data_IF_914944239572
#
_entry.id   IF_914944239572
#
_cell.length_a   1.000
_cell.length_b   1.000
_cell.length_c   1.000
_cell.angle_alpha   90.00
_cell.angle_beta   90.00
_cell.angle_gamma   90.00
#
_symmetry.space_group_name_H-M   'P 1'
#
loop_
_entity.id
_entity.type
_entity.pdbx_description
1 polymer ?
#
# COMPACT_ATOMS: atom_id res chain seq x y z
N UNK A 1 13.25 -0.05 -19.69
CA UNK A 1 13.47 0.61 -18.33
C UNK A 1 12.65 -0.66 -17.67
N UNK A 2 12.02 -1.04 -17.81
CA UNK A 2 10.95 -2.01 -16.85
C UNK A 2 11.85 -2.85 -16.89
N UNK A 3 12.41 -3.76 -17.77
CA UNK A 3 13.72 -5.00 -17.18
C UNK A 3 14.74 -4.57 -16.47
N UNK A 4 15.43 -3.56 -16.44
CA UNK A 4 16.21 -3.01 -15.76
C UNK A 4 16.11 -2.78 -14.04
N UNK A 5 15.06 -2.22 -14.21
CA UNK A 5 13.63 -2.24 -12.46
C UNK A 5 13.57 -3.67 -12.18
N UNK A 6 13.28 -4.42 -12.98
CA UNK A 6 13.11 -6.23 -12.88
C UNK A 6 14.04 -6.99 -12.04
N UNK A 7 15.56 -6.57 -13.00
CA UNK A 7 16.79 -6.76 -11.90
C UNK A 7 16.87 -6.10 -11.16
N UNK A 8 16.77 -5.14 -10.87
CA UNK A 8 16.94 -4.42 -9.12
C UNK A 8 15.98 -5.09 -8.32
N UNK A 9 14.82 -4.99 -8.76
CA UNK A 9 13.76 -5.77 -7.68
C UNK A 9 13.71 -7.28 -7.14
N UNK A 10 14.21 -8.29 -8.74
CA UNK A 10 14.64 -9.78 -8.20
C UNK A 10 12.96 -10.22 -7.69
N UNK A 11 13.40 -11.69 -8.73
CA UNK A 11 12.17 -12.50 -7.92
C UNK A 11 12.02 -12.86 -6.29
N UNK A 12 12.94 -12.70 -5.55
CA UNK A 12 12.77 -12.59 -4.07
C UNK A 12 11.83 -12.26 -3.29
N UNK A 13 11.81 -11.06 -3.28
CA UNK A 13 10.72 -10.02 -2.81
C UNK A 13 9.55 -10.42 -3.32
N UNK A 14 9.32 -10.88 -4.35
CA UNK A 14 7.50 -11.30 -4.60
C UNK A 14 7.93 -12.29 -4.30
N UNK A 15 8.24 -13.54 -4.46
CA UNK A 15 7.99 -14.80 -3.51
C UNK A 15 7.95 -14.62 -2.16
N UNK A 16 8.60 -13.60 -1.19
CA UNK A 16 8.49 -13.61 0.07
C UNK A 16 7.42 -12.53 0.33
N UNK A 17 6.63 -11.67 -0.53
CA UNK A 17 5.53 -11.36 -0.29
C UNK A 17 4.31 -11.90 -0.19
N UNK A 18 4.40 -12.94 -1.64
CA UNK A 18 3.40 -13.98 -1.92
C UNK A 18 2.85 -15.21 -0.70
N UNK A 19 4.50 -15.90 0.00
CA UNK A 19 4.15 -16.39 1.18
C UNK A 19 3.50 -15.60 2.00
N UNK A 20 4.18 -14.73 2.57
CA UNK A 20 3.60 -13.76 3.84
C UNK A 20 2.03 -13.64 3.57
N UNK A 21 1.90 -13.18 2.42
CA UNK A 21 0.18 -13.03 2.05
C UNK A 21 -0.55 -14.25 2.30
N UNK A 22 0.34 -15.75 1.89
CA UNK A 22 -0.54 -16.84 2.05
C UNK A 22 -0.68 -17.10 3.63
N UNK A 23 0.68 -16.75 4.76
CA UNK A 23 0.47 -17.17 5.78
C UNK A 23 -0.27 -16.67 6.79
N UNK A 24 -0.73 -14.78 6.64
CA UNK A 24 -1.25 -13.66 7.07
C UNK A 24 -2.81 -14.59 6.79
N UNK A 25 -3.24 -14.63 5.02
CA UNK A 25 -4.55 -15.20 5.10
C UNK A 25 -4.60 -16.44 5.67
N UNK A 26 -4.33 -17.72 5.66
CA UNK A 26 -4.12 -18.41 6.41
C UNK A 26 -4.90 -18.66 7.92
N UNK A 27 -3.68 -17.66 8.11
CA UNK A 27 -4.10 -17.30 10.02
C UNK A 27 -5.52 -16.85 10.07
N UNK A 28 -5.79 -16.27 9.24
CA UNK A 28 -7.19 -15.34 9.06
C UNK A 28 -8.38 -16.40 9.14
N UNK A 29 -8.13 -17.46 8.22
CA UNK A 29 -8.68 -18.80 7.83
C UNK A 29 -9.12 -19.54 9.45
N UNK A 30 -7.88 -20.19 9.84
CA UNK A 30 -8.26 -20.76 11.16
C UNK A 30 -9.10 -19.94 12.18
N UNK A 31 -9.19 -18.81 12.52
CA UNK A 31 -10.44 -17.68 12.85
C UNK A 31 -11.80 -17.69 13.26
N UNK A 32 -11.50 -18.08 11.65
CA UNK A 32 -13.32 -17.70 11.45
C UNK A 32 -14.10 -18.55 10.69
N UNK A 33 -15.47 -19.16 10.57
CA UNK A 33 -16.16 -20.04 9.70
C UNK A 33 -16.72 -18.94 8.95
N UNK A 34 -15.92 -18.50 8.11
CA UNK A 34 -16.74 -17.01 7.17
C UNK A 34 -17.08 -17.46 6.03
N UNK A 35 -17.61 -16.68 4.98
CA UNK A 35 -17.84 -16.84 3.55
C UNK A 35 -16.70 -15.66 3.05
N UNK A 36 -16.31 -16.19 1.97
CA UNK A 36 -15.24 -16.01 0.83
C UNK A 36 -14.93 -14.62 1.07
N UNK A 37 -16.11 -13.65 1.09
CA UNK A 37 -16.02 -12.21 0.69
C UNK A 37 -15.49 -11.64 1.81
N UNK A 38 -16.26 -12.36 2.75
CA UNK A 38 -16.08 -11.89 4.46
C UNK A 38 -14.67 -12.30 4.80
N UNK A 39 -14.13 -13.13 4.26
CA UNK A 39 -12.60 -13.65 4.83
C UNK A 39 -11.56 -12.53 3.95
N UNK A 40 -11.90 -12.54 2.49
CA UNK A 40 -10.98 -11.23 1.81
C UNK A 40 -11.25 -10.14 2.79
N UNK A 41 -12.76 -9.63 3.18
CA UNK A 41 -12.44 -8.45 3.93
C UNK A 41 -11.43 -8.22 5.27
N UNK A 42 -11.67 -9.96 5.69
CA UNK A 42 -10.88 -9.41 7.18
C UNK A 42 -9.48 -9.49 6.60
N UNK A 43 -8.76 -10.19 5.59
CA UNK A 43 -7.68 -10.01 5.25
C UNK A 43 -6.93 -8.86 4.96
N UNK A 44 -7.92 -7.65 4.25
CA UNK A 44 -7.61 -6.69 3.47
C UNK A 44 -7.68 -5.71 4.31
N UNK A 45 -8.13 -5.89 5.56
CA UNK A 45 -8.29 -5.01 6.97
C UNK A 45 -7.59 -5.15 7.79
N UNK A 46 -7.12 -6.39 7.47
CA UNK A 46 -5.68 -6.50 8.82
C UNK A 46 -4.58 -5.48 8.58
N UNK A 47 -4.45 -4.44 9.84
CA UNK A 47 -3.64 -3.63 9.70
C UNK A 47 -2.22 -3.88 10.19
N UNK A 48 -1.83 -5.30 10.92
CA UNK A 48 -0.75 -5.96 11.24
C UNK A 48 -0.06 -6.31 10.13
N UNK A 49 -1.02 -7.57 8.65
CA UNK A 49 -0.45 -7.62 8.09
C UNK A 49 -0.14 -6.46 6.77
N UNK A 50 -0.60 -5.35 6.41
CA UNK A 50 -0.01 -4.58 5.90
C UNK A 50 1.15 -3.70 6.69
N UNK A 51 1.21 -3.37 7.78
CA UNK A 51 2.71 -2.80 8.20
C UNK A 51 3.31 -3.53 8.58
N UNK A 52 3.60 -5.13 9.01
CA UNK A 52 4.28 -5.78 9.45
C UNK A 52 5.12 -7.01 7.85
N UNK A 53 4.30 -7.34 6.87
CA UNK A 53 4.37 -7.86 5.93
C UNK A 53 4.75 -7.17 4.48
N UNK A 54 3.44 -6.46 4.32
CA UNK A 54 3.43 -5.68 2.96
C UNK A 54 4.61 -4.57 2.94
N UNK A 55 4.31 -3.91 3.80
CA UNK A 55 5.47 -2.27 3.98
C UNK A 55 7.19 -2.55 3.91
N UNK A 56 7.71 -3.37 4.69
CA UNK A 56 8.31 -3.57 4.33
C UNK A 56 8.87 -4.24 3.47
N UNK A 57 8.42 -5.26 3.07
CA UNK A 57 8.84 -6.14 1.20
C UNK A 57 8.76 -5.06 0.56
N UNK A 58 7.33 -4.19 0.47
CA UNK A 58 7.53 -2.82 -0.70
C UNK A 58 8.47 -1.87 -0.38
N UNK A 59 8.86 -1.37 0.95
CA UNK A 59 10.06 -0.56 0.92
C UNK A 59 11.36 -1.39 0.91
N UNK A 60 11.80 -2.61 0.98
CA UNK A 60 12.97 -3.21 0.15
C UNK A 60 13.02 -3.23 -1.30
N UNK A 61 11.53 -3.01 -1.82
CA UNK A 61 11.15 -3.02 -3.28
C UNK A 61 12.23 -1.53 -3.69
N UNK A 62 11.27 -0.70 -3.00
CA UNK A 62 11.58 1.01 -3.48
C UNK A 62 12.84 1.03 -3.24
N UNK A 63 13.37 0.72 -1.99
CA UNK A 63 15.05 0.89 -1.92
C UNK A 63 16.25 0.28 -2.98
N UNK A 64 15.56 -0.60 -3.44
CA UNK A 64 16.92 -1.42 -4.24
C UNK A 64 16.62 -1.00 -5.65
N UNK A 65 15.58 0.33 -6.09
CA UNK A 65 15.46 1.07 -7.28
C UNK A 65 15.82 2.45 -6.94
N UNK A 66 15.52 3.43 -5.87
CA UNK A 66 15.83 4.51 -5.68
C UNK A 66 17.06 4.87 -6.60
N UNK A 67 18.04 4.35 -6.77
CA UNK A 67 19.39 5.24 -6.66
C UNK A 67 19.18 5.08 -8.72
N UNK A 68 20.11 6.35 -9.21
CA UNK A 68 19.55 6.76 -10.13
C UNK A 68 20.36 5.46 -11.16
N UNK A 69 20.14 5.29 -12.40
CA UNK A 69 21.01 4.73 -13.32
C UNK A 69 21.89 5.21 -14.00
N UNK A 70 23.21 4.70 -14.70
CA UNK A 70 24.25 5.10 -14.96
C UNK A 70 23.67 6.63 -16.04
N UNK A 71 24.13 7.96 -15.53
CA UNK A 71 24.59 8.97 -16.62
C UNK A 71 24.21 8.92 -18.00
N UNK A 72 25.09 7.86 -18.52
CA UNK A 72 24.24 7.30 -19.96
C UNK A 72 22.99 7.09 -20.55
N UNK A 73 22.43 6.92 -19.44
CA UNK A 73 20.93 6.45 -19.02
C UNK A 73 20.13 7.82 -19.58
N UNK A 74 20.35 9.09 -18.68
CA UNK A 74 19.62 10.17 -18.61
C UNK A 74 20.16 10.46 -20.11
N UNK A 75 21.35 11.13 -20.29
CA UNK A 75 21.29 11.40 -22.04
C UNK A 75 20.41 11.14 -23.03
N UNK A 76 19.99 9.87 -22.81
CA UNK A 76 19.05 9.47 -23.85
C UNK A 76 17.54 10.09 -23.87
N UNK A 77 17.26 10.51 -23.07
CA UNK A 77 16.28 11.07 -22.11
C UNK A 77 15.92 12.45 -22.46
N UNK A 78 16.73 12.86 -22.49
CA UNK A 78 16.68 14.43 -23.11
C UNK A 78 16.85 15.04 -21.70
N UNK A 79 15.46 15.14 -20.91
CA UNK A 79 15.25 15.54 -19.48
C UNK A 79 15.05 14.81 -18.35
N UNK A 80 15.89 15.26 -17.31
CA UNK A 80 15.15 14.42 -15.99
C UNK A 80 14.13 13.98 -15.91
N UNK A 81 12.63 15.12 -15.99
CA UNK A 81 11.34 14.37 -16.05
C UNK A 81 11.14 13.70 -16.37
N UNK A 82 11.29 13.46 -17.92
CA UNK A 82 11.35 12.36 -18.77
C UNK A 82 11.50 11.02 -18.36
N UNK A 83 12.96 10.82 -17.57
CA UNK A 83 13.79 9.77 -17.33
C UNK A 83 12.74 9.36 -16.10
N UNK A 84 12.33 10.48 -15.08
CA UNK A 84 11.86 10.40 -13.79
C UNK A 84 10.56 9.68 -13.92
N UNK A 85 9.61 9.99 -15.06
CA UNK A 85 8.49 9.43 -15.12
C UNK A 85 8.43 7.92 -15.73
N UNK A 86 9.51 7.88 -16.72
CA UNK A 86 9.82 6.39 -17.33
C UNK A 86 10.06 5.56 -16.03
N UNK A 87 10.86 6.05 -14.87
CA UNK A 87 11.36 5.38 -14.04
C UNK A 87 9.97 4.80 -13.04
N UNK A 88 9.37 5.59 -13.01
CA UNK A 88 8.57 5.60 -12.06
C UNK A 88 7.22 4.77 -12.72
N UNK A 89 6.88 5.04 -13.90
CA UNK A 89 5.73 3.56 -14.84
C UNK A 89 6.76 2.51 -14.77
N UNK A 90 8.16 2.49 -15.05
CA UNK A 90 8.31 0.87 -14.76
C UNK A 90 8.03 0.67 -12.82
N UNK A 91 8.40 1.14 -12.27
CA UNK A 91 8.45 0.75 -10.73
C UNK A 91 7.02 0.38 -10.50
N UNK A 92 5.96 1.20 -11.05
CA UNK A 92 4.50 1.23 -10.42
C UNK A 92 3.94 -0.32 -11.65
N UNK A 93 4.55 -0.40 -12.68
CA UNK A 93 4.37 -1.57 -13.22
C UNK A 93 4.85 -3.24 -12.38
N UNK A 94 5.61 -3.17 -12.40
CA UNK A 94 6.47 -3.93 -11.09
C UNK A 94 6.21 -3.92 -9.83
N UNK A 95 4.90 -3.05 -9.03
CA UNK A 95 4.41 -2.70 -8.02
C UNK A 95 2.86 -3.05 -8.26
N UNK A 96 2.54 -3.19 -9.27
CA UNK A 96 1.18 -3.71 -9.66
C UNK A 96 1.32 -5.27 -10.06
N UNK A 97 2.08 -5.81 -10.51
CA UNK A 97 2.46 -7.16 -10.70
C UNK A 97 2.94 -7.85 -9.14
N UNK A 98 3.14 -7.15 -8.43
CA UNK A 98 3.61 -7.19 -7.17
C UNK A 98 2.08 -7.45 -6.10
N UNK A 99 1.44 -6.66 -6.58
CA UNK A 99 0.22 -6.06 -5.81
C UNK A 99 -0.45 -7.58 -6.45
N UNK A 100 -0.94 -8.08 -7.70
CA UNK A 100 -1.74 -9.01 -8.47
C UNK A 100 -1.13 -10.17 -7.91
N UNK A 101 0.15 -10.14 -7.41
CA UNK A 101 0.59 -11.72 -6.91
C UNK A 101 0.33 -11.63 -4.82
N UNK A 102 0.18 -10.54 -4.71
CA UNK A 102 -0.48 -10.50 -3.32
C UNK A 102 -1.71 -11.04 -3.08
N UNK A 103 -2.57 -10.71 -4.08
CA UNK A 103 -4.19 -10.67 -4.43
C UNK A 103 -4.51 -12.09 -4.67
N UNK A 104 -3.96 -12.83 -5.48
CA UNK A 104 -3.56 -14.20 -5.90
C UNK A 104 -3.49 -14.75 -4.72
N UNK A 105 -2.40 -14.44 -3.99
CA UNK A 105 -2.38 -15.22 -2.87
C UNK A 105 -3.66 -15.29 -1.64
N UNK A 106 -3.88 -13.90 -1.37
CA UNK A 106 -5.17 -13.57 -0.55
C UNK A 106 -6.15 -14.82 -0.98
N UNK A 107 -6.66 -14.63 -2.21
CA UNK A 107 -7.59 -15.16 -3.39
C UNK A 107 -7.15 -16.80 -2.71
N UNK A 108 -6.40 -17.14 -2.94
CA UNK A 108 -5.83 -18.57 -3.03
C UNK A 108 -6.31 -19.08 -1.32
N UNK A 109 -6.32 -18.35 -0.34
CA UNK A 109 -6.73 -19.03 1.11
C UNK A 109 -7.86 -18.70 1.14
N UNK A 110 -8.54 -18.38 0.69
CA UNK A 110 -10.09 -18.21 0.31
C UNK A 110 -10.90 -19.55 -0.31
N UNK A 111 -9.81 -20.36 -0.65
CA UNK A 111 -10.13 -21.70 -1.79
C UNK A 111 -11.36 -22.63 -1.01
N UNK A 112 -12.44 -23.22 -1.60
CA UNK A 112 -13.18 -23.69 -0.26
C UNK A 112 -14.27 -23.13 0.23
N UNK A 113 -14.40 -21.64 0.43
CA UNK A 113 -15.15 -21.28 0.59
C UNK A 113 -16.62 -20.68 0.36
N UNK A 114 -17.50 -20.77 0.78
CA UNK A 114 -18.64 -20.52 -0.15
C UNK A 114 -18.79 -19.25 -0.73
N UNK A 115 -19.15 -18.91 -1.68
CA UNK A 115 -19.11 -17.82 -2.41
C UNK A 115 -20.27 -17.05 -2.49
N UNK A 116 -20.87 -16.48 -1.01
CA UNK A 116 -22.31 -15.85 -1.08
C UNK A 116 -22.14 -14.38 -1.10
N UNK A 117 -22.73 -13.54 -1.77
CA UNK A 117 -22.86 -11.96 -2.11
C UNK A 117 -23.35 -11.10 -0.83
N UNK A 118 -23.82 -11.47 -0.26
CA UNK A 118 -24.22 -11.00 1.29
C UNK A 118 -23.12 -10.21 2.21
N UNK A 119 -23.61 -9.30 2.68
CA UNK A 119 -22.81 -9.14 4.38
C UNK A 119 -22.85 -10.17 5.10
N UNK A 120 -21.81 -10.36 6.17
CA UNK A 120 -22.16 -11.58 7.13
C UNK A 120 -23.42 -10.48 7.84
N UNK A 121 -24.82 -11.29 8.48
CA UNK A 121 -25.32 -11.25 9.42
C UNK A 121 -25.14 -10.74 10.57
N UNK A 122 -25.12 -10.57 11.38
CA UNK A 122 -25.04 -9.33 13.21
C UNK A 122 -24.12 -10.76 13.90
N UNK A 123 -23.60 -11.61 13.33
CA UNK A 123 -22.90 -12.71 14.20
C UNK A 123 -22.00 -11.62 14.64
N UNK A 124 -21.61 -11.95 16.02
CA UNK A 124 -20.67 -11.19 16.29
C UNK A 124 -19.29 -11.96 16.85
N UNK A 125 -18.43 -11.14 15.16
CA UNK A 125 -17.10 -11.35 15.48
C UNK A 125 -16.06 -10.27 15.63
N UNK A 126 -14.76 -10.48 15.56
CA UNK A 126 -13.90 -9.43 15.96
C UNK A 126 -14.07 -8.29 14.49
N UNK A 127 -14.54 -8.36 13.59
CA UNK A 127 -14.51 -7.18 12.31
C UNK A 127 -15.83 -6.98 13.07
N UNK A 128 -16.81 -7.27 13.16
CA UNK A 128 -18.24 -6.40 13.13
C UNK A 128 -18.36 -5.03 13.31
N UNK A 129 -17.59 -4.31 13.80
CA UNK A 129 -17.39 -2.77 13.89
C UNK A 129 -17.63 -2.45 12.17
N UNK A 130 -16.05 -2.70 11.96
CA UNK A 130 -15.39 -2.52 10.79
C UNK A 130 -16.33 -3.48 9.35
N UNK A 131 -17.27 -4.27 9.71
CA UNK A 131 -18.24 -4.48 8.33
C UNK A 131 -19.28 -3.70 8.38
N UNK A 132 -20.06 -3.18 9.79
CA UNK A 132 -20.92 -2.71 10.02
C UNK A 132 -20.40 -1.11 9.37
N UNK A 133 -19.29 -0.60 9.46
CA UNK A 133 -18.74 0.54 8.35
C UNK A 133 -19.09 0.48 7.21
N UNK A 134 -18.27 -0.35 6.73
CA UNK A 134 -18.30 -0.65 5.52
C UNK A 134 -19.57 -0.60 5.04
N UNK A 135 -20.50 -1.82 5.26
CA UNK A 135 -21.63 -1.80 4.79
C UNK A 135 -22.79 -0.79 4.28
N UNK A 136 -22.32 0.29 5.76
CA UNK A 136 -23.24 1.61 5.40
C UNK A 136 -22.39 2.28 4.36
N UNK A 137 -21.54 2.12 3.74
CA UNK A 137 -20.70 2.95 2.82
C UNK A 137 -20.95 1.98 1.47
N UNK A 138 -20.88 0.82 1.47
CA UNK A 138 -20.43 0.38 0.38
C UNK A 138 -21.97 -0.44 0.02
N UNK A 139 -22.56 -0.99 -1.49
CA UNK A 139 -23.45 -1.77 -1.70
C UNK A 139 -23.25 -2.88 -1.35
N UNK A 140 -22.41 -3.62 -1.80
CA UNK A 140 -21.62 -5.01 -1.62
C UNK A 140 -20.34 -5.05 -1.02
N UNK A 141 -19.98 -6.27 -0.54
CA UNK A 141 -18.69 -6.66 0.08
C UNK A 141 -17.85 -7.03 -1.12
N UNK A 142 -18.28 -7.06 -1.97
CA UNK A 142 -17.55 -7.04 -3.44
C UNK A 142 -16.89 -5.76 -4.61
N UNK A 143 -17.68 -4.80 -3.98
CA UNK A 143 -17.59 -3.27 -4.32
C UNK A 143 -16.45 -2.95 -3.18
N UNK A 144 -16.67 -3.38 -1.93
CA UNK A 144 -15.79 -2.83 -0.65
C UNK A 144 -14.62 -3.48 -0.94
N UNK A 145 -13.99 -5.06 -1.01
CA UNK A 145 -13.17 -5.45 -1.52
C UNK A 145 -12.17 -4.91 -2.91
N UNK A 146 -13.26 -4.51 -4.14
CA UNK A 146 -12.20 -3.71 -4.84
C UNK A 146 -11.87 -2.36 -4.52
N UNK A 147 -12.28 -1.67 -4.00
CA UNK A 147 -12.30 -0.45 -3.33
C UNK A 147 -11.35 -0.26 -2.42
N UNK A 148 -10.74 -1.52 -1.38
CA UNK A 148 -9.92 -1.91 -0.57
C UNK A 148 -8.52 -1.99 -1.39
N UNK A 149 -8.75 -3.12 -2.12
CA UNK A 149 -7.56 -3.57 -3.21
C UNK A 149 -6.46 -2.48 -4.31
N UNK A 150 -8.29 -1.08 -4.66
CA UNK A 150 -7.26 -0.19 -5.04
C UNK A 150 -6.85 0.67 -4.80
N UNK A 151 -7.35 0.78 -3.31
CA UNK A 151 -6.58 1.87 -2.52
C UNK A 151 -5.29 0.97 -2.17
N UNK A 152 -4.98 -0.13 -1.94
CA UNK A 152 -3.12 -0.47 -1.76
C UNK A 152 -2.80 -0.40 -3.00
N UNK A 153 -3.03 -0.23 -4.31
CA UNK A 153 -2.30 0.18 -5.43
C UNK A 153 -2.37 1.27 -5.74
N UNK A 154 -3.31 2.08 -5.02
CA UNK A 154 -2.77 3.47 -5.14
C UNK A 154 -1.60 4.01 -4.38
N UNK A 155 -1.75 3.38 -2.77
CA UNK A 155 -0.69 3.36 -1.87
C UNK A 155 0.68 3.19 -2.57
N UNK A 156 0.69 2.12 -2.96
CA UNK A 156 1.83 1.30 -3.37
C UNK A 156 2.50 2.52 -4.76
N UNK A 157 1.70 3.21 -5.04
CA UNK A 157 2.07 4.14 -6.43
C UNK A 157 2.82 5.40 -5.89
N UNK A 158 2.22 5.88 -4.82
CA UNK A 158 2.64 7.06 -3.74
C UNK A 158 3.90 6.97 -2.70
N UNK A 159 4.05 5.58 -2.23
CA UNK A 159 5.15 5.13 -1.75
C UNK A 159 6.37 4.96 -3.03
N UNK A 160 5.99 4.42 -4.07
CA UNK A 160 7.05 4.32 -4.86
C UNK A 160 7.46 5.53 -5.45
N UNK A 161 6.56 6.78 -5.51
CA UNK A 161 6.93 8.50 -5.75
C UNK A 161 7.87 8.63 -4.92
N UNK A 162 7.36 8.70 -4.00
CA UNK A 162 7.85 9.04 -2.60
C UNK A 162 9.74 8.57 -2.23
N UNK A 163 9.89 7.11 -2.92
CA UNK A 163 11.13 6.77 -2.26
C UNK A 163 11.77 7.12 -3.81
N UNK A 164 11.34 6.86 -4.78
CA UNK A 164 12.09 7.93 -6.04
C UNK A 164 12.50 9.12 -5.92
N UNK A 165 11.34 10.01 -5.19
CA UNK A 165 11.61 11.29 -5.49
C UNK A 165 12.99 11.68 -4.34
N UNK A 166 12.85 10.98 -3.14
CA UNK A 166 13.95 10.77 -1.91
C UNK A 166 15.17 10.36 -2.44
N UNK A 167 15.07 9.11 -3.22
CA UNK A 167 16.78 8.48 -3.41
C UNK A 167 17.11 9.48 -4.30
N UNK A 168 16.56 10.44 -5.28
CA UNK A 168 16.91 11.18 -6.15
C UNK A 168 17.45 12.52 -5.38
N UNK A 169 16.64 13.52 -4.81
CA UNK A 169 17.14 14.59 -3.72
C UNK A 169 17.77 14.42 -2.74
N UNK A 170 17.61 13.24 -1.89
CA UNK A 170 18.50 12.85 -0.67
C UNK A 170 19.52 11.93 -1.15
N UNK A 171 20.79 12.18 -0.46
CA UNK A 171 21.76 10.85 -0.14
C UNK A 171 21.17 9.90 0.16
N UNK A 172 21.64 8.45 -0.68
CA UNK A 172 21.10 7.11 -0.67
C UNK A 172 20.92 6.82 1.14
N UNK A 173 21.73 7.26 2.06
CA UNK A 173 21.81 6.74 3.62
C UNK A 173 21.01 7.97 4.22
N UNK A 174 20.62 9.36 3.96
CA UNK A 174 19.81 10.04 4.32
C UNK A 174 17.71 9.48 3.95
N UNK A 175 18.20 8.69 2.29
CA UNK A 175 16.99 8.61 1.97
C UNK A 175 16.07 7.17 2.75
N UNK A 176 17.14 6.28 3.08
CA UNK A 176 16.77 5.00 3.75
C UNK A 176 16.31 5.33 4.94
N UNK A 177 17.18 6.26 5.75
CA UNK A 177 16.64 6.97 6.93
C UNK A 177 15.29 7.55 7.09
N UNK A 178 15.23 8.16 5.80
CA UNK A 178 13.66 9.01 6.05
C UNK A 178 12.73 8.08 5.43
N UNK A 179 12.54 7.21 4.78
CA UNK A 179 11.75 5.81 4.19
C UNK A 179 11.75 5.36 5.65
N UNK A 180 13.06 4.84 6.64
CA UNK A 180 12.43 4.30 7.75
C UNK A 180 11.94 4.57 8.91
N UNK A 181 12.39 6.01 9.31
CA UNK A 181 11.05 6.98 9.78
C UNK A 181 9.90 6.71 9.54
N UNK A 182 9.87 6.85 8.07
CA UNK A 182 8.07 7.67 8.12
C UNK A 182 7.24 5.52 7.90
N UNK A 183 8.26 5.00 7.63
CA UNK A 183 8.18 2.94 8.17
C UNK A 183 7.28 2.71 9.77
N UNK A 184 8.43 3.65 10.57
CA UNK A 184 8.31 3.67 12.19
C UNK A 184 7.48 4.58 12.32
N UNK A 185 7.18 5.42 11.86
CA UNK A 185 5.63 6.21 12.47
C UNK A 185 4.41 5.80 11.71
N UNK A 186 4.12 4.90 10.97
CA UNK A 186 3.37 3.73 10.56
C UNK A 186 3.40 2.70 11.83
N UNK A 187 4.45 2.36 11.96
CA UNK A 187 4.13 1.32 12.76
C UNK A 187 3.50 1.68 14.60
N UNK A 188 4.07 2.89 14.66
CA UNK A 188 3.46 3.83 16.12
C UNK A 188 2.20 4.31 15.99
N UNK A 189 1.85 4.33 15.04
CA UNK A 189 0.16 4.90 14.65
C UNK A 189 -0.18 3.77 15.04
N UNK A 190 -0.26 2.46 15.15
CA UNK A 190 -1.24 1.31 15.28
C UNK A 190 -0.87 1.10 16.75
N UNK A 191 0.10 1.05 17.19
CA UNK A 191 0.78 0.69 19.07
C UNK A 191 0.05 1.76 19.94
N UNK A 192 -0.39 3.10 19.28
CA UNK A 192 0.27 4.34 19.87
C UNK A 192 -1.64 4.88 20.26
N UNK A 193 -2.41 4.79 20.78
CA UNK A 193 -3.92 5.44 20.77
C UNK A 193 -3.77 7.27 20.61
N UNK A 194 -2.88 7.71 21.15
CA UNK A 194 -2.41 9.18 21.49
C UNK A 194 -2.29 9.31 19.53
N UNK A 195 -2.07 9.07 19.03
CA UNK A 195 -2.00 8.80 17.16
C UNK A 195 -3.30 9.28 16.55
N UNK A 196 -4.36 8.53 17.10
CA UNK A 196 -5.92 8.68 17.23
C UNK A 196 -6.61 10.27 17.40
N UNK A 197 -5.63 10.93 18.73
CA UNK A 197 -5.74 12.36 19.01
C UNK A 197 -5.13 13.00 18.34
N UNK A 198 -5.95 14.79 18.19
CA UNK A 198 -5.17 15.91 17.98
C UNK A 198 -4.07 16.43 18.73
N UNK A 199 -2.84 17.35 18.20
CA UNK A 199 -3.05 17.22 16.74
C UNK A 199 -2.53 16.26 15.98
N UNK A 200 -2.25 15.02 16.16
CA UNK A 200 -1.57 14.17 15.15
C UNK A 200 -2.60 13.19 14.60
N UNK A 201 -3.36 13.53 14.91
CA UNK A 201 -4.76 12.45 14.19
C UNK A 201 -4.77 13.19 12.88
N UNK A 202 -4.36 14.30 12.59
CA UNK A 202 -4.02 15.11 11.13
C UNK A 202 -3.01 14.72 10.10
N UNK A 203 -1.90 13.96 10.52
CA UNK A 203 -1.01 13.66 10.03
C UNK A 203 -1.80 12.58 9.21
N UNK A 204 -1.85 12.75 8.33
CA UNK A 204 -1.54 11.58 7.20
C UNK A 204 -0.05 10.93 6.65
N UNK A 205 -0.31 9.53 6.36
CA UNK A 205 1.27 8.96 6.45
C UNK A 205 0.84 7.52 5.61
N UNK A 206 2.03 6.98 5.32
CA UNK A 206 1.76 5.75 4.08
C UNK A 206 0.55 4.01 4.94
N UNK A 207 0.23 4.63 6.00
CA UNK A 207 -1.18 3.75 6.64
C UNK A 207 -2.55 4.49 5.96
N UNK A 208 -2.46 5.69 5.84
CA UNK A 208 -3.80 6.25 4.92
C UNK A 208 -3.33 6.07 3.77
N UNK A 209 -2.66 5.94 3.02
CA UNK A 209 -2.13 5.61 1.70
C UNK A 209 -2.69 4.14 0.87
N UNK A 210 -1.78 3.39 2.04
CA UNK A 210 -2.48 1.49 1.88
C UNK A 210 -3.87 1.39 2.31
N UNK A 211 -4.42 2.19 3.52
CA UNK A 211 -5.27 1.20 4.09
C UNK A 211 -6.33 2.33 3.49
N UNK A 212 -7.82 1.80 3.03
CA UNK A 212 -8.67 2.55 3.15
C UNK A 212 -9.99 2.54 4.28
N UNK A 213 -9.63 1.52 5.07
CA UNK A 213 -10.52 1.82 6.29
C UNK A 213 -10.19 3.28 7.11
N UNK A 214 -8.67 3.03 7.41
CA UNK A 214 -8.10 4.58 8.11
C UNK A 214 -8.77 6.01 7.86
N UNK A 215 -9.50 5.86 6.27
CA UNK A 215 -9.78 7.35 5.63
C UNK A 215 -11.27 6.89 5.75
N UNK A 216 -11.77 5.99 6.19
CA UNK A 216 -13.38 5.60 6.62
C UNK A 216 -14.03 5.70 7.92
N UNK A 217 -12.97 5.79 9.02
CA UNK A 217 -13.03 5.76 10.33
C UNK A 217 -13.70 7.27 10.81
N UNK A 218 -13.24 8.32 10.06
CA UNK A 218 -13.84 9.75 9.99
C UNK A 218 -14.40 10.05 9.24
N UNK A 219 -15.65 10.90 8.52
CA UNK A 219 -16.03 11.76 7.65
C UNK A 219 -14.96 12.23 6.72
N UNK A 220 -14.73 13.78 7.73
CA UNK A 220 -13.84 14.33 7.31
C UNK A 220 -12.18 13.72 7.01
N UNK A 221 -11.80 12.72 7.41
CA UNK A 221 -10.26 11.97 7.08
C UNK A 221 -10.07 11.75 5.54
N UNK A 222 -11.11 11.36 4.90
CA UNK A 222 -11.11 10.72 3.71
C UNK A 222 -10.32 12.17 2.47
N UNK A 223 -11.68 13.57 2.94
CA UNK A 223 -11.12 14.65 2.25
C UNK A 223 -9.44 15.11 2.65
N UNK A 224 -9.54 15.40 3.82
CA UNK A 224 -8.19 14.74 4.11
C UNK A 224 -6.78 15.03 3.71
N UNK A 225 -7.25 13.40 3.80
CA UNK A 225 -6.24 12.37 3.10
C UNK A 225 -5.81 12.76 1.50
N UNK A 226 -6.96 12.91 0.86
CA UNK A 226 -7.08 13.46 -0.53
C UNK A 226 -6.41 14.82 -0.83
N UNK A 227 -6.69 15.57 -0.26
CA UNK A 227 -6.23 17.18 -0.14
C UNK A 227 -4.20 16.81 0.08
N UNK A 228 -3.52 16.16 1.39
CA UNK A 228 -2.25 16.01 1.87
C UNK A 228 -1.63 15.76 0.56
N UNK A 229 -2.21 14.28 0.02
CA UNK A 229 -1.57 13.58 -0.60
C UNK A 229 -1.32 14.15 -1.95
N UNK A 230 -3.03 15.40 -2.67
CA UNK A 230 -2.61 15.66 -3.71
C UNK A 230 -1.52 16.78 -4.03
N UNK A 231 -1.23 17.58 -2.41
CA UNK A 231 -0.41 18.38 -2.42
C UNK A 231 1.19 18.25 -2.22
N UNK A 232 1.41 16.80 -1.69
CA UNK A 232 2.31 16.53 -1.46
C UNK A 232 2.81 16.10 -3.12
N UNK A 233 2.01 15.02 -4.12
CA UNK A 233 2.41 14.53 -4.87
C UNK A 233 2.54 15.81 -6.17
N UNK A 234 1.64 16.64 -5.94
CA UNK A 234 1.83 17.98 -6.57
C UNK A 234 3.22 18.45 -6.29
N UNK A 235 3.71 18.66 -5.28
CA UNK A 235 4.94 18.87 -4.60
C UNK A 235 6.09 18.20 -5.36
N UNK A 236 6.19 16.95 -5.04
CA UNK A 236 7.42 16.14 -5.75
C UNK A 236 7.26 16.10 -7.39
N UNK A 237 6.24 16.14 -8.20
CA UNK A 237 5.89 16.39 -9.46
C UNK A 237 6.89 17.87 -9.81
N UNK A 238 6.12 18.75 -8.79
CA UNK A 238 6.85 20.08 -9.99
C UNK A 238 8.27 19.94 -9.41
N UNK A 239 8.65 19.45 -7.87
CA UNK A 239 10.04 19.70 -8.04
C UNK A 239 11.10 18.77 -9.24
N UNK A 240 10.36 17.62 -9.36
CA UNK A 240 10.82 16.94 -11.01
C UNK A 240 11.08 17.30 -12.26
N UNK A 241 10.02 18.30 -12.47
CA UNK A 241 9.97 19.28 -13.54
C UNK A 241 10.28 20.29 -13.72
N UNK A 242 11.13 20.65 -12.70
CA UNK A 242 11.59 21.86 -12.89
C UNK A 242 13.42 22.12 -13.18
N UNK A 243 13.43 20.82 -13.31
CA UNK A 243 15.34 19.91 -13.59
C UNK A 243 15.13 19.30 -14.98
#
# INVERSE_FOLDING_TARGET
MVRRVWEKAGLGKFFLLFVLSLLFGLSERVSTQDTLPVHLLAVLNDQYYYTFAVLPVFLLLCTSVMEDDTPFVLVRYGTFGRYFFHKYRALLMIAALLWLGQMAAILLTGLGLPIAGRWPGTSGGQWREVFTLLQGIFPSPWSAILCCAGQTLLGYGLIALTALCLGHFCSRSLAVRLLMALYLFAVLWIQLPVMSRPPFVFLTGFNHWVFLLHNLACPWRFPLTAVTTAGLAAGMVWLVTQR
#
